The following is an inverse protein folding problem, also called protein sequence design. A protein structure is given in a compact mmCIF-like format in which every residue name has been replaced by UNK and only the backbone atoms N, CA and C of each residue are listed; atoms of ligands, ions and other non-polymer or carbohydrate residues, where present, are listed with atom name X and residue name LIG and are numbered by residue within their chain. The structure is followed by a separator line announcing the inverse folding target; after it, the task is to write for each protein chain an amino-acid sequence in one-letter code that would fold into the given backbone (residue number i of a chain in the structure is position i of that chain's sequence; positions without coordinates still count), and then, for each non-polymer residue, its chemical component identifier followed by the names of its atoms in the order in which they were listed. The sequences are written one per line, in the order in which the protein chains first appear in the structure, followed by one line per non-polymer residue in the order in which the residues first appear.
data_IF_538502741763
#
_entry.id   IF_538502741763
#
_cell.length_a   1.000
_cell.length_b   1.000
_cell.length_c   1.000
_cell.angle_alpha   90.00
_cell.angle_beta   90.00
_cell.angle_gamma   90.00
#
_symmetry.space_group_name_H-M   'P 1'
#
loop_
_entity.id
_entity.type
_entity.pdbx_description
1 polymer ?
#
# COMPACT_ATOMS: atom_id res chain seq x y z
N UNK A 1 61.34 44.34 6.15
CA UNK A 1 62.13 45.12 4.73
C UNK A 1 61.94 43.40 4.05
N UNK A 2 60.82 44.03 3.49
CA UNK A 2 60.48 43.70 2.34
C UNK A 2 60.70 42.93 1.07
N UNK A 3 60.01 42.53 0.00
CA UNK A 3 58.22 43.20 -0.19
C UNK A 3 57.34 42.33 -1.18
N UNK A 4 56.83 42.81 -1.47
CA UNK A 4 55.37 42.06 -2.73
C UNK A 4 56.22 41.92 -3.76
N UNK A 5 55.58 40.82 -4.55
CA UNK A 5 55.06 40.74 -5.72
C UNK A 5 54.40 40.27 -6.43
N UNK A 6 53.36 40.72 -6.67
CA UNK A 6 52.10 40.24 -7.56
C UNK A 6 52.22 40.26 -9.21
N UNK A 7 51.35 39.06 -9.40
CA UNK A 7 51.14 38.93 -10.98
C UNK A 7 51.56 37.69 -12.04
N UNK A 8 51.00 36.95 -11.74
CA UNK A 8 50.89 35.69 -12.90
C UNK A 8 49.56 35.86 -13.28
N UNK A 9 49.16 36.07 -14.60
CA UNK A 9 47.67 36.00 -15.17
C UNK A 9 47.93 34.22 -15.24
N UNK A 10 46.38 34.21 -14.84
CA UNK A 10 45.91 32.65 -15.16
C UNK A 10 45.18 32.68 -16.78
N UNK A 11 45.72 31.38 -17.29
CA UNK A 11 45.46 30.84 -18.66
C UNK A 11 43.66 30.64 -18.86
N UNK A 12 42.94 31.24 -20.04
CA UNK A 12 41.66 31.33 -20.08
C UNK A 12 41.14 29.38 -20.49
N UNK A 13 40.32 29.22 -19.30
CA UNK A 13 39.33 27.93 -19.63
C UNK A 13 38.83 27.74 -20.64
N UNK A 14 38.99 27.04 -21.76
CA UNK A 14 38.98 26.13 -23.16
C UNK A 14 37.01 26.19 -22.59
N UNK A 15 36.46 26.55 -22.98
CA UNK A 15 34.90 25.61 -23.28
C UNK A 15 34.54 24.48 -23.73
N UNK A 16 34.20 23.62 -23.01
CA UNK A 16 34.34 22.00 -24.09
C UNK A 16 32.46 22.09 -23.95
N UNK A 17 31.99 21.81 -25.06
CA UNK A 17 30.42 21.43 -25.61
C UNK A 17 29.62 20.44 -24.63
N UNK A 18 28.56 21.51 -24.31
CA UNK A 18 28.29 20.62 -22.95
C UNK A 18 27.36 19.19 -23.58
N UNK A 19 27.49 18.31 -22.58
CA UNK A 19 27.25 16.84 -22.92
C UNK A 19 25.41 16.95 -23.08
N UNK A 20 24.77 15.79 -23.74
CA UNK A 20 23.51 15.84 -23.76
C UNK A 20 22.66 15.42 -22.35
N UNK A 21 21.69 16.27 -21.71
CA UNK A 21 21.96 15.93 -20.28
C UNK A 21 20.77 14.64 -20.18
N UNK A 22 20.93 14.39 -19.21
CA UNK A 22 20.91 12.61 -18.33
C UNK A 22 19.20 12.88 -18.38
N UNK A 23 18.57 11.75 -18.58
CA UNK A 23 17.34 12.30 -18.11
C UNK A 23 16.45 12.42 -16.85
N UNK A 24 16.11 13.66 -16.59
CA UNK A 24 15.76 13.83 -15.28
C UNK A 24 15.82 12.57 -14.28
N UNK A 25 15.76 12.69 -13.56
CA UNK A 25 15.06 11.51 -12.08
C UNK A 25 13.67 11.98 -12.10
N UNK A 26 13.29 11.19 -12.54
CA UNK A 26 11.55 11.14 -11.51
C UNK A 26 11.66 11.54 -10.37
N UNK A 27 11.22 12.57 -10.36
CA UNK A 27 11.31 13.01 -8.36
C UNK A 27 10.43 12.06 -8.10
N UNK A 28 11.26 11.66 -6.60
CA UNK A 28 10.33 10.76 -5.66
C UNK A 28 8.72 11.60 -5.41
N UNK A 29 7.49 11.20 -5.34
CA UNK A 29 6.13 11.35 -4.93
C UNK A 29 6.35 12.24 -3.70
N UNK A 30 5.40 13.52 -4.59
CA UNK A 30 5.49 14.55 -3.20
C UNK A 30 4.23 14.14 -1.87
N UNK A 31 4.95 13.52 -1.63
CA UNK A 31 4.55 12.45 -0.38
C UNK A 31 4.29 13.79 0.93
N UNK A 32 3.00 14.33 1.11
CA UNK A 32 3.27 15.36 2.40
C UNK A 32 3.71 15.02 3.67
N UNK A 33 4.72 15.14 3.99
CA UNK A 33 5.77 14.87 5.33
C UNK A 33 4.68 15.49 6.61
N UNK A 34 4.12 14.05 7.16
CA UNK A 34 3.27 14.33 8.29
C UNK A 34 4.14 14.56 9.13
N UNK A 35 3.87 15.21 10.82
CA UNK A 35 4.80 15.51 11.50
C UNK A 35 5.22 14.71 12.24
N UNK A 36 6.63 14.44 12.55
CA UNK A 36 7.44 13.23 13.47
C UNK A 36 6.26 13.01 14.70
N UNK A 37 5.96 12.14 15.41
CA UNK A 37 5.18 11.27 16.03
C UNK A 37 5.57 12.16 17.35
N UNK A 38 4.78 12.28 18.18
CA UNK A 38 5.26 13.03 19.78
C UNK A 38 5.54 12.05 20.77
N UNK A 39 4.41 10.81 20.57
CA UNK A 39 4.56 9.62 21.80
C UNK A 39 4.78 8.52 20.79
N UNK A 40 6.03 7.46 21.14
CA UNK A 40 6.44 6.18 20.58
C UNK A 40 6.19 5.06 21.64
N UNK A 41 5.57 3.66 21.68
CA UNK A 41 5.59 3.14 22.71
C UNK A 41 6.31 2.58 22.85
N UNK A 42 6.18 2.17 24.73
CA UNK A 42 7.46 1.69 25.56
C UNK A 42 6.42 0.88 26.27
N UNK A 43 7.19 -0.51 26.85
CA UNK A 43 6.35 -1.51 27.31
C UNK A 43 6.02 -0.92 29.18
N UNK A 44 4.62 -1.12 29.48
CA UNK A 44 4.09 -0.67 30.89
C UNK A 44 4.88 -1.88 31.87
N UNK A 45 5.17 -1.05 32.81
CA UNK A 45 5.82 -1.40 33.87
C UNK A 45 4.44 -2.85 34.24
N UNK A 46 4.55 -4.02 34.51
CA UNK A 46 3.21 -4.81 34.63
C UNK A 46 3.82 -6.29 35.48
N UNK A 47 3.09 -7.01 36.35
CA UNK A 47 3.13 -7.67 37.25
C UNK A 47 2.59 -8.89 36.79
N UNK A 48 2.62 -10.24 36.81
CA UNK A 48 1.82 -11.20 36.69
C UNK A 48 0.86 -11.21 37.78
N UNK A 49 -0.63 -11.17 37.36
CA UNK A 49 -1.86 -10.68 38.09
C UNK A 49 -2.34 -11.72 38.69
N UNK A 50 -1.51 -13.13 38.92
CA UNK A 50 -1.91 -13.94 39.79
C UNK A 50 -1.27 -13.79 41.27
N UNK A 51 -0.23 -13.27 41.16
CA UNK A 51 0.17 -12.89 42.14
C UNK A 51 -0.46 -11.86 43.34
N UNK A 52 -1.05 -10.82 42.53
CA UNK A 52 -1.79 -9.42 42.85
C UNK A 52 -3.15 -9.63 43.04
N UNK A 53 -3.87 -11.07 42.11
CA UNK A 53 -4.81 -11.83 42.95
C UNK A 53 -4.61 -12.43 44.27
N UNK A 54 -3.97 -13.20 44.10
CA UNK A 54 -3.87 -13.64 45.84
C UNK A 54 -3.83 -12.75 46.85
N UNK A 55 -2.78 -11.75 46.40
CA UNK A 55 -2.56 -11.33 47.81
C UNK A 55 -3.82 -10.12 48.17
N UNK A 56 -4.30 -10.41 46.86
CA UNK A 56 -5.79 -9.68 47.28
C UNK A 56 -6.60 -9.89 47.87
N UNK A 57 -6.84 -11.68 47.29
CA UNK A 57 -7.36 -12.72 48.29
C UNK A 57 -7.30 -12.64 49.66
N UNK A 58 -5.88 -12.78 49.77
CA UNK A 58 -5.41 -12.86 51.16
C UNK A 58 -5.51 -11.65 52.07
N UNK A 59 -5.47 -10.40 51.79
CA UNK A 59 -5.89 -9.38 52.08
C UNK A 59 -7.44 -9.23 52.80
N UNK A 60 -8.54 -9.99 51.99
CA UNK A 60 -9.40 -9.97 52.19
C UNK A 60 -9.75 -11.07 53.33
N UNK A 61 -9.16 -11.88 53.27
CA UNK A 61 -9.56 -12.99 54.56
C UNK A 61 -8.87 -12.25 55.91
N UNK A 62 -7.86 -11.71 55.94
CA UNK A 62 -7.18 -11.11 57.12
C UNK A 62 -8.19 -10.15 57.58
N UNK A 63 -8.97 -9.45 56.57
CA UNK A 63 -10.25 -8.45 56.72
C UNK A 63 -11.50 -8.46 57.64
N UNK A 64 -11.61 -10.15 56.72
CA UNK A 64 -12.49 -10.75 57.41
C UNK A 64 -12.49 -11.17 59.00
N UNK A 65 -10.65 -12.33 59.32
CA UNK A 65 -10.94 -12.37 60.52
C UNK A 65 -10.34 -11.59 61.26
N UNK A 66 -10.06 -9.87 60.97
CA UNK A 66 -10.38 -9.05 61.70
C UNK A 66 -11.61 -8.49 62.46
N UNK A 67 -12.48 -8.64 61.76
CA UNK A 67 -14.08 -8.24 61.85
C UNK A 67 -14.32 -8.95 62.52
N UNK A 68 -13.92 -10.54 62.70
CA UNK A 68 -14.37 -11.61 63.11
C UNK A 68 -14.18 -11.84 64.86
N UNK A 69 -12.43 -11.53 64.47
CA UNK A 69 -11.92 -11.18 66.38
C UNK A 69 -12.52 -10.14 66.92
N UNK A 70 -13.18 -8.90 66.22
CA UNK A 70 -13.35 -7.83 66.76
C UNK A 70 -14.58 -8.48 67.22
N UNK A 71 -15.55 -9.04 66.86
CA UNK A 71 -16.89 -9.18 67.47
C UNK A 71 -16.94 -10.28 68.65
N UNK A 72 -15.95 -10.81 68.70
CA UNK A 72 -15.83 -11.84 70.11
C UNK A 72 -15.06 -11.02 71.09
N UNK A 73 -14.64 -9.93 70.95
CA UNK A 73 -13.94 -9.01 72.14
C UNK A 73 -14.48 -8.46 73.13
N UNK A 74 -14.87 -8.15 73.94
CA UNK A 74 -15.74 -7.24 75.33
C UNK A 74 -15.52 -6.02 75.08
N UNK A 75 -13.76 -5.79 75.23
CA UNK A 75 -13.49 -3.96 75.42
C UNK A 75 -13.76 -3.19 74.12
N UNK A 76 -14.50 -2.35 74.38
CA UNK A 76 -14.97 -1.49 73.48
C UNK A 76 -13.99 -0.61 72.26
N UNK A 77 -12.90 -0.32 73.04
CA UNK A 77 -11.44 0.28 72.45
C UNK A 77 -10.84 -0.73 71.67
N UNK A 78 -10.89 -1.62 72.11
CA UNK A 78 -10.09 -2.78 71.14
C UNK A 78 -10.65 -3.13 69.86
N UNK A 79 -12.18 -3.25 70.05
CA UNK A 79 -13.31 -3.38 69.11
C UNK A 79 -13.08 -2.40 67.83
N UNK A 80 -12.71 -0.89 68.47
CA UNK A 80 -12.92 -0.46 67.39
C UNK A 80 -12.01 0.07 66.94
N UNK A 81 -10.76 -0.32 67.21
CA UNK A 81 -9.38 -0.45 66.67
C UNK A 81 -8.93 -1.60 65.57
N UNK A 82 -9.80 -2.82 65.84
CA UNK A 82 -9.65 -3.50 64.85
C UNK A 82 -10.50 -3.88 63.93
N UNK A 83 -11.66 -3.04 64.49
CA UNK A 83 -12.74 -2.70 62.76
C UNK A 83 -12.40 -1.43 62.09
N UNK A 84 -11.89 -0.90 62.74
CA UNK A 84 -10.61 -0.07 61.81
C UNK A 84 -9.41 -0.25 60.94
N UNK A 85 -8.47 -1.04 61.35
CA UNK A 85 -7.78 -1.79 60.90
C UNK A 85 -8.39 -2.66 59.56
N UNK A 86 -9.35 -3.43 60.32
CA UNK A 86 -9.93 -4.78 58.92
C UNK A 86 -10.71 -3.31 57.92
N UNK A 87 -10.99 -2.53 58.45
CA UNK A 87 -11.52 -1.76 57.20
C UNK A 87 -10.78 -0.70 56.60
N UNK A 88 -9.33 -0.72 57.08
CA UNK A 88 -8.32 -0.08 56.12
C UNK A 88 -7.85 -1.39 54.87
N UNK A 89 -7.45 -2.84 55.71
CA UNK A 89 -7.02 -3.93 54.89
C UNK A 89 -8.00 -3.66 54.22
N UNK A 90 -9.24 -4.48 54.11
CA UNK A 90 -10.27 -4.39 52.85
C UNK A 90 -10.30 -3.33 52.16
N UNK A 91 -10.29 -2.35 51.99
CA UNK A 91 -10.08 -1.01 51.26
C UNK A 91 -8.85 -1.06 50.79
N UNK A 92 -7.46 -1.56 51.34
CA UNK A 92 -6.37 -1.60 50.76
C UNK A 92 -6.05 -2.79 49.75
N UNK A 93 -7.34 -3.88 50.11
CA UNK A 93 -7.42 -5.20 48.98
C UNK A 93 -7.96 -4.48 48.21
N UNK A 94 -9.16 -4.26 47.93
CA UNK A 94 -10.19 -3.67 46.98
C UNK A 94 -9.47 -3.00 45.87
N UNK A 95 -8.68 -2.25 46.33
CA UNK A 95 -7.62 -1.15 45.56
C UNK A 95 -6.75 -1.78 44.68
N UNK A 96 -6.06 -2.45 45.13
CA UNK A 96 -5.16 -3.24 45.02
C UNK A 96 -5.80 -4.42 43.80
N UNK A 97 -7.01 -5.09 43.45
CA UNK A 97 -7.54 -5.73 43.02
C UNK A 97 -7.84 -4.68 42.02
N UNK A 98 -8.29 -3.38 41.48
CA UNK A 98 -8.85 -2.82 41.09
C UNK A 98 -7.39 -2.77 40.17
N UNK A 99 -6.38 -3.15 39.88
CA UNK A 99 -5.33 -2.72 38.92
C UNK A 99 -5.19 -4.05 38.61
N UNK A 100 -6.05 -5.11 38.59
CA UNK A 100 -6.12 -6.43 37.89
C UNK A 100 -6.27 -5.95 36.31
N UNK A 101 -5.71 -6.70 34.61
CA UNK A 101 -6.23 -6.74 33.93
C UNK A 101 -6.26 -7.86 33.47
N UNK A 102 -6.95 -8.40 32.53
CA UNK A 102 -7.36 -9.65 31.45
C UNK A 102 -6.85 -8.48 30.30
N UNK A 103 -5.46 -9.35 29.32
CA UNK A 103 -5.33 -8.80 28.17
C UNK A 103 -5.16 -10.31 27.03
N UNK A 104 -6.13 -10.35 26.21
CA UNK A 104 -6.26 -11.37 25.51
C UNK A 104 -5.33 -11.19 23.97
N UNK A 105 -5.14 -12.28 23.74
CA UNK A 105 -3.75 -12.52 22.58
C UNK A 105 -4.60 -11.51 21.09
N UNK A 106 -4.07 -10.68 20.64
CA UNK A 106 -3.55 -9.65 19.44
C UNK A 106 -4.54 -8.47 20.46
N UNK A 107 -4.28 -8.12 21.50
CA UNK A 107 -5.21 -7.19 22.22
C UNK A 107 -3.96 -5.99 22.79
N UNK A 108 -4.00 -5.11 22.98
CA UNK A 108 -3.21 -4.04 23.73
C UNK A 108 -3.52 -3.02 24.74
N UNK A 109 -2.94 -2.97 25.88
CA UNK A 109 -3.65 -2.00 27.30
C UNK A 109 -2.51 -0.65 26.85
N UNK A 110 -3.34 0.56 26.53
CA UNK A 110 -2.60 1.37 26.68
C UNK A 110 -3.07 2.42 28.12
N UNK A 111 -2.00 2.51 28.66
CA UNK A 111 -1.92 3.16 30.57
C UNK A 111 -1.32 3.99 30.48
N UNK A 112 -2.42 4.97 31.34
CA UNK A 112 -2.12 6.42 31.43
C UNK A 112 -1.94 6.56 32.75
N UNK A 113 -1.72 7.36 33.81
CA UNK A 113 -1.58 8.10 35.28
C UNK A 113 -1.71 9.20 35.14
N UNK A 114 -3.00 9.87 35.47
CA UNK A 114 -3.32 11.33 35.23
C UNK A 114 -3.01 12.09 34.47
N UNK A 115 -3.60 11.51 32.88
CA UNK A 115 -3.19 11.89 31.64
C UNK A 115 -2.05 11.49 30.97
N UNK A 116 -1.07 11.32 31.64
CA UNK A 116 0.43 10.88 31.09
C UNK A 116 0.44 9.28 30.75
N UNK A 117 1.17 9.74 29.56
CA UNK A 117 1.22 8.06 29.10
C UNK A 117 2.21 7.45 29.93
N UNK A 118 2.19 6.32 30.37
CA UNK A 118 3.10 5.10 30.90
C UNK A 118 3.64 4.28 30.54
N UNK A 119 3.14 3.66 29.35
CA UNK A 119 3.50 2.40 28.83
C UNK A 119 2.19 1.52 28.25
N UNK A 120 2.84 0.23 27.39
CA UNK A 120 1.53 -0.18 26.89
C UNK A 120 1.84 -1.85 27.11
N UNK A 121 0.76 -2.82 27.46
CA UNK A 121 1.14 -3.73 27.99
C UNK A 121 0.63 -4.56 26.65
N UNK A 122 1.65 -5.51 25.94
CA UNK A 122 1.09 -6.27 24.99
C UNK A 122 1.17 -7.65 25.81
N UNK A 123 1.62 -8.47 26.39
CA UNK A 123 1.80 -9.19 27.01
C UNK A 123 -0.04 -10.08 27.53
N UNK A 124 -0.17 -10.95 27.11
CA UNK A 124 -1.55 -11.71 27.17
C UNK A 124 -1.56 -12.31 28.57
N UNK A 125 -2.80 -12.36 28.81
CA UNK A 125 -3.46 -13.47 30.20
C UNK A 125 -3.63 -11.82 31.47
N UNK A 126 -3.40 -12.27 32.63
CA UNK A 126 -3.61 -11.76 33.75
C UNK A 126 -2.55 -10.47 33.99
N UNK A 127 -2.77 -9.76 33.92
CA UNK A 127 -1.66 -8.14 34.34
C UNK A 127 -2.42 -7.98 35.63
N UNK A 128 -0.98 -7.15 36.33
CA UNK A 128 -1.59 -6.39 37.72
C UNK A 128 -0.68 -5.13 37.00
N UNK A 129 -1.41 -3.81 37.48
CA UNK A 129 -0.98 -2.45 37.10
C UNK A 129 -1.02 -1.67 37.97
N UNK A 130 -0.99 -0.56 38.73
CA UNK A 130 -0.88 -0.12 39.39
C UNK A 130 -2.45 0.66 39.17
N UNK A 131 -3.67 0.55 40.17
CA UNK A 131 -4.49 0.94 40.26
C UNK A 131 -5.52 2.29 39.40
N UNK A 132 -4.82 3.16 40.05
CA UNK A 132 -5.05 4.69 39.70
C UNK A 132 -4.89 5.10 38.21
N UNK A 133 -4.32 4.35 37.28
CA UNK A 133 -4.46 4.30 36.07
C UNK A 133 -5.94 4.24 35.22
N UNK A 134 -5.82 4.91 34.03
CA UNK A 134 -6.67 4.55 33.12
C UNK A 134 -6.36 3.76 32.25
N UNK A 135 -7.12 2.78 31.41
CA UNK A 135 -6.32 1.95 30.54
C UNK A 135 -7.53 2.45 29.26
N UNK A 136 -7.02 2.15 28.01
CA UNK A 136 -7.74 1.93 26.97
C UNK A 136 -7.06 0.73 25.94
N UNK A 137 -8.04 -0.20 25.82
CA UNK A 137 -8.20 -1.72 24.53
C UNK A 137 -7.62 -0.73 23.50
N UNK A 138 -6.90 -1.46 22.64
CA UNK A 138 -6.38 -1.00 21.35
C UNK A 138 -6.30 -2.97 20.57
N UNK A 139 -6.82 -3.52 19.44
CA UNK A 139 -6.53 -4.46 19.06
C UNK A 139 -5.53 -4.50 17.96
N UNK A 140 -4.66 -4.87 17.76
CA UNK A 140 -3.15 -5.01 17.14
C UNK A 140 -3.69 -6.74 15.76
N UNK A 141 -4.81 -6.52 16.13
CA UNK A 141 -5.19 -8.06 15.20
C UNK A 141 -5.36 -7.29 13.75
N UNK A 142 -4.96 -8.29 12.56
CA UNK A 142 -5.27 -7.59 11.21
C UNK A 142 -6.38 -7.12 11.26
N UNK A 143 -6.69 -6.20 10.19
CA UNK A 143 -7.99 -5.58 9.68
C UNK A 143 -8.14 -5.25 7.89
N UNK A 144 -9.19 -5.51 7.74
CA UNK A 144 -9.26 -4.91 6.63
C UNK A 144 -10.38 -3.72 5.75
N UNK A 145 -9.99 -2.97 5.37
CA UNK A 145 -10.82 -1.76 4.81
C UNK A 145 -10.64 -1.61 2.98
N UNK A 146 -12.18 -1.94 3.44
CA UNK A 146 -11.89 -1.76 1.55
C UNK A 146 -13.06 -0.43 1.41
N UNK A 147 -12.14 0.48 0.20
CA UNK A 147 -12.76 1.84 -0.16
C UNK A 147 -14.18 1.75 -1.07
N UNK A 148 -15.33 2.00 -0.94
CA UNK A 148 -16.03 2.50 -1.71
C UNK A 148 -15.72 2.74 -3.49
N UNK A 149 -16.28 2.35 -4.32
CA UNK A 149 -15.88 3.07 -5.62
C UNK A 149 -16.32 4.10 -5.43
N UNK A 150 -14.40 4.95 -6.01
CA UNK A 150 -14.73 6.24 -5.83
C UNK A 150 -14.56 6.17 -7.90
N UNK A 151 -15.10 7.24 -8.28
CA UNK A 151 -15.20 7.73 -9.26
C UNK A 151 -14.39 9.52 -9.61
N UNK A 152 -13.15 8.89 -10.26
CA UNK A 152 -11.99 9.51 -10.73
C UNK A 152 -11.71 9.94 -12.06
N UNK A 153 -10.82 11.29 -12.36
CA UNK A 153 -10.27 10.90 -13.87
C UNK A 153 -8.71 10.78 -13.82
N UNK A 154 -8.23 9.63 -14.57
CA UNK A 154 -7.11 9.40 -14.91
C UNK A 154 -6.40 10.38 -15.48
N UNK A 155 -5.04 9.98 -15.62
CA UNK A 155 -4.20 10.66 -16.01
C UNK A 155 -4.33 11.30 -17.68
N UNK A 156 -5.11 10.85 -18.33
CA UNK A 156 -5.50 11.49 -19.40
C UNK A 156 -6.73 11.92 -19.12
N UNK A 157 -7.68 12.01 -18.38
CA UNK A 157 -8.56 12.45 -18.15
C UNK A 157 -9.33 11.95 -18.22
N UNK A 158 -9.44 10.71 -18.47
CA UNK A 158 -10.60 9.46 -19.07
C UNK A 158 -11.75 9.61 -17.40
N UNK A 159 -13.00 9.35 -17.28
CA UNK A 159 -13.68 8.68 -16.03
C UNK A 159 -13.18 7.40 -15.94
N UNK A 160 -12.96 7.20 -14.52
CA UNK A 160 -12.58 5.77 -14.21
C UNK A 160 -13.22 5.09 -12.93
N UNK A 161 -13.97 4.13 -12.53
CA UNK A 161 -14.65 3.46 -11.25
C UNK A 161 -13.50 2.95 -10.43
N UNK A 162 -12.82 3.06 -9.58
CA UNK A 162 -11.90 2.17 -8.70
C UNK A 162 -12.75 1.98 -7.23
N UNK A 163 -11.93 0.87 -7.04
CA UNK A 163 -11.96 0.94 -5.62
C UNK A 163 -10.59 -0.21 -4.87
N UNK A 164 -10.40 0.11 -3.61
CA UNK A 164 -8.93 -0.52 -3.55
C UNK A 164 -9.58 -1.37 -1.76
N UNK A 165 -8.51 -2.44 -1.42
CA UNK A 165 -8.79 -3.05 -0.23
C UNK A 165 -7.43 -2.96 0.35
N UNK A 166 -7.61 -2.64 1.36
CA UNK A 166 -6.32 -2.45 2.36
C UNK A 166 -6.47 -3.15 3.68
N UNK A 167 -4.83 -3.95 3.89
CA UNK A 167 -4.82 -5.01 4.83
C UNK A 167 -3.83 -3.95 5.88
N UNK A 168 -4.25 -3.75 7.15
CA UNK A 168 -3.33 -2.93 8.04
C UNK A 168 -3.70 -3.62 9.39
N UNK A 169 -2.72 -3.38 9.84
CA UNK A 169 -2.81 -3.61 11.83
C UNK A 169 -2.16 -2.19 12.49
N UNK A 170 -2.53 -2.26 14.20
CA UNK A 170 -1.88 -1.16 14.80
C UNK A 170 -0.24 -1.57 15.08
N UNK A 171 0.89 -1.13 14.79
CA UNK A 171 1.93 -1.25 14.97
C UNK A 171 2.31 -1.04 16.43
N UNK A 172 2.29 0.43 16.20
CA UNK A 172 2.45 1.53 17.69
C UNK A 172 1.05 2.12 18.31
N UNK A 173 0.41 1.14 19.25
CA UNK A 173 -0.83 1.60 19.93
C UNK A 173 -1.01 2.84 20.75
N UNK A 174 0.38 3.22 20.88
CA UNK A 174 0.61 5.29 21.91
C UNK A 174 0.54 6.21 20.18
N UNK A 175 0.66 5.99 19.78
CA UNK A 175 0.36 7.04 18.16
C UNK A 175 -0.62 6.60 17.82
N UNK A 176 -1.38 5.24 17.71
CA UNK A 176 -2.90 5.27 17.54
C UNK A 176 -3.79 5.71 18.74
N UNK A 177 -3.26 5.97 19.77
CA UNK A 177 -4.13 6.42 20.64
C UNK A 177 -4.51 8.33 20.93
N UNK A 178 -2.92 9.27 20.63
CA UNK A 178 -2.22 10.02 20.90
C UNK A 178 -2.22 11.05 20.10
N UNK A 179 -2.09 10.44 18.28
CA UNK A 179 -1.73 11.22 17.48
C UNK A 179 -2.97 11.49 16.65
N UNK A 180 -3.93 10.62 16.80
CA UNK A 180 -5.18 10.74 16.00
C UNK A 180 -6.20 10.61 16.75
N UNK A 181 -7.31 10.99 16.58
CA UNK A 181 -8.76 10.74 17.61
C UNK A 181 -9.08 9.47 17.18
N UNK A 182 -9.17 9.04 15.80
CA UNK A 182 -9.99 7.67 15.30
C UNK A 182 -9.03 7.34 14.45
N UNK A 183 -7.97 6.55 14.96
CA UNK A 183 -6.88 5.87 13.65
C UNK A 183 -8.12 4.73 12.33
N UNK A 184 -8.90 4.33 13.04
CA UNK A 184 -9.76 3.38 12.02
C UNK A 184 -10.48 4.44 10.89
N UNK A 185 -10.67 5.50 10.97
CA UNK A 185 -11.19 6.52 10.18
C UNK A 185 -10.06 7.46 9.65
N UNK A 186 -9.28 7.52 10.01
CA UNK A 186 -7.93 8.05 9.79
C UNK A 186 -7.15 7.40 8.61
N UNK A 187 -7.08 5.79 8.73
CA UNK A 187 -6.90 5.10 7.64
C UNK A 187 -7.68 5.06 6.81
N UNK A 188 -9.20 5.10 7.06
CA UNK A 188 -9.90 4.78 5.70
C UNK A 188 -9.93 6.28 4.82
N UNK A 189 -9.99 7.49 5.26
CA UNK A 189 -9.96 8.91 4.95
C UNK A 189 -8.35 8.75 4.18
N UNK A 190 -7.61 8.44 4.78
CA UNK A 190 -6.14 8.51 3.82
C UNK A 190 -5.81 7.42 2.78
N UNK A 191 -6.62 5.79 3.09
CA UNK A 191 -6.42 4.82 1.81
C UNK A 191 -7.09 5.41 0.33
N UNK A 192 -8.63 6.40 0.33
CA UNK A 192 -9.24 6.88 -0.19
C UNK A 192 -8.49 8.00 -0.85
N UNK A 193 -7.96 8.67 -0.07
CA UNK A 193 -7.12 9.81 -0.64
C UNK A 193 -5.88 9.19 -1.40
N UNK A 194 -4.93 8.47 -1.31
CA UNK A 194 -4.14 7.73 -2.05
C UNK A 194 -4.24 6.68 -2.94
N UNK A 195 -5.36 6.07 -2.91
CA UNK A 195 -6.14 5.81 -4.49
C UNK A 195 -6.61 7.03 -4.97
N UNK A 196 -7.39 7.87 -5.14
CA UNK A 196 -7.30 8.68 -5.75
C UNK A 196 -6.40 9.31 -6.39
N UNK A 197 -5.55 9.99 -5.39
CA UNK A 197 -3.36 10.24 -5.77
C UNK A 197 -2.98 9.28 -6.86
N UNK A 198 -3.14 8.12 -6.61
CA UNK A 198 -2.56 7.19 -8.15
C UNK A 198 -3.63 7.45 -9.22
N UNK A 199 -4.86 6.80 -9.14
CA UNK A 199 -5.55 7.30 -10.45
C UNK A 199 -5.40 8.59 -11.17
N UNK A 200 -4.84 9.33 -10.49
CA UNK A 200 -4.87 10.73 -11.26
C UNK A 200 -3.60 10.65 -11.94
N UNK A 201 -2.29 9.96 -11.20
CA UNK A 201 -0.88 9.97 -11.66
C UNK A 201 -0.72 8.98 -12.65
N UNK A 202 -1.32 7.79 -12.94
CA UNK A 202 -1.50 6.50 -13.98
C UNK A 202 -2.79 6.74 -14.80
N UNK A 203 -2.61 6.15 -16.06
CA UNK A 203 -3.13 6.24 -17.00
C UNK A 203 -3.86 5.11 -16.63
N UNK A 204 -5.50 5.02 -16.51
CA UNK A 204 -6.42 3.57 -17.20
C UNK A 204 -4.88 2.42 -17.86
N UNK A 205 -5.31 3.08 -19.06
CA UNK A 205 -4.55 1.95 -20.11
C UNK A 205 -3.31 2.86 -21.06
N UNK A 206 -2.14 1.97 -21.12
CA UNK A 206 -1.35 2.82 -21.71
C UNK A 206 -1.38 3.10 -23.22
N UNK A 207 -1.11 4.08 -23.98
CA UNK A 207 -1.12 4.18 -25.34
C UNK A 207 0.22 4.02 -25.96
N UNK A 208 1.20 4.12 -24.86
CA UNK A 208 2.61 3.96 -25.67
C UNK A 208 3.07 2.45 -24.93
N UNK A 209 3.94 2.49 -26.03
CA UNK A 209 5.05 1.07 -25.36
C UNK A 209 5.89 1.20 -24.49
N UNK A 210 5.33 0.37 -23.26
CA UNK A 210 6.38 0.78 -21.97
C UNK A 210 6.16 1.96 -21.00
N UNK A 211 4.88 2.60 -21.57
CA UNK A 211 4.25 3.47 -20.26
C UNK A 211 3.55 2.38 -19.29
N UNK A 212 3.41 2.79 -17.69
CA UNK A 212 2.91 2.26 -16.42
C UNK A 212 1.52 2.67 -16.74
N UNK A 213 1.00 1.67 -16.40
CA UNK A 213 -0.79 1.67 -16.48
C UNK A 213 -1.52 0.91 -15.17
N UNK A 214 -2.63 1.80 -14.68
CA UNK A 214 -3.61 0.79 -13.94
C UNK A 214 -4.11 -0.29 -14.09
N UNK A 215 -4.26 -0.78 -15.61
CA UNK A 215 -4.32 -2.04 -15.82
C UNK A 215 -3.35 -3.64 -16.12
N UNK A 216 -2.54 -2.65 -16.87
CA UNK A 216 -1.13 -3.42 -17.50
C UNK A 216 0.11 -3.88 -16.25
N UNK A 217 0.20 -2.73 -15.33
CA UNK A 217 1.32 -2.92 -14.63
C UNK A 217 0.77 -2.97 -13.23
N UNK A 218 -0.48 -3.86 -12.96
CA UNK A 218 -1.51 -3.87 -11.56
C UNK A 218 -0.35 -3.98 -10.48
N UNK A 219 0.74 -5.09 -10.58
CA UNK A 219 1.26 -5.52 -8.96
C UNK A 219 2.15 -4.29 -9.07
N UNK A 220 2.88 -3.33 -9.66
CA UNK A 220 3.91 -2.07 -9.85
C UNK A 220 2.93 -0.98 -9.39
N UNK A 221 1.94 -0.86 -10.02
CA UNK A 221 1.19 0.34 -9.03
C UNK A 221 0.35 0.06 -7.85
N UNK A 222 0.21 -1.40 -7.14
CA UNK A 222 0.06 -1.83 -5.96
C UNK A 222 1.44 -1.61 -5.20
N UNK A 223 2.10 -1.70 -5.36
CA UNK A 223 3.30 -1.71 -4.96
C UNK A 223 3.69 -0.22 -4.33
N UNK A 224 3.62 0.76 -5.73
CA UNK A 224 3.38 2.35 -5.02
C UNK A 224 2.46 2.70 -4.28
N UNK A 225 1.10 1.89 -4.56
CA UNK A 225 0.23 2.16 -3.43
C UNK A 225 0.55 1.83 -2.33
N UNK A 226 0.58 0.80 -2.04
CA UNK A 226 1.46 0.37 -0.40
C UNK A 226 2.42 1.09 -0.07
N UNK A 227 3.41 1.84 -0.37
CA UNK A 227 4.52 2.71 -0.27
C UNK A 227 3.51 4.22 0.09
N UNK A 228 2.80 4.58 -0.57
CA UNK A 228 2.13 5.86 -0.05
C UNK A 228 1.55 6.03 1.03
N UNK A 229 0.40 4.37 0.86
CA UNK A 229 -0.56 4.57 2.02
C UNK A 229 0.57 4.57 3.45
N UNK A 230 1.88 3.97 3.55
CA UNK A 230 2.64 3.23 4.46
C UNK A 230 3.13 4.95 4.77
N UNK A 231 3.88 5.35 3.93
CA UNK A 231 4.02 7.01 4.52
C UNK A 231 3.36 7.82 4.67
N UNK A 232 1.44 7.64 4.70
CA UNK A 232 0.71 8.60 5.42
C UNK A 232 0.23 8.09 6.65
N UNK A 233 0.32 6.53 7.03
CA UNK A 233 -0.52 5.92 8.01
C UNK A 233 0.43 5.91 9.30
N UNK A 234 2.11 6.27 8.58
CA UNK A 234 3.18 5.84 9.66
C UNK A 234 2.94 6.53 11.16
N UNK A 235 2.40 8.16 11.21
CA UNK A 235 2.34 8.51 11.75
C UNK A 235 1.65 8.16 12.87
N UNK A 236 0.26 7.58 12.48
CA UNK A 236 -0.82 7.25 13.35
C UNK A 236 -0.46 5.97 13.93
N UNK A 237 1.10 5.28 13.42
CA UNK A 237 1.30 3.93 14.12
C UNK A 237 0.34 2.84 13.83
N UNK A 238 0.01 2.92 12.43
CA UNK A 238 -0.63 1.81 11.34
C UNK A 238 0.32 1.42 10.47
N UNK A 239 0.38 0.10 10.73
CA UNK A 239 1.25 -0.75 9.42
C UNK A 239 0.20 -1.41 8.45
N UNK A 240 0.82 -0.79 6.95
CA UNK A 240 -0.13 -1.88 6.12
C UNK A 240 0.56 -3.05 5.67
N UNK A 241 0.15 -3.75 5.61
CA UNK A 241 0.28 -5.44 5.25
C UNK A 241 0.18 -5.99 4.22
N UNK A 242 -1.07 -5.34 3.09
CA UNK A 242 -1.11 -5.41 2.08
C UNK A 242 -2.19 -4.07 1.46
N UNK A 243 -1.65 -3.86 -0.08
CA UNK A 243 -3.08 -3.52 -0.39
C UNK A 243 -3.41 -4.37 -2.03
N UNK A 244 -4.32 -3.91 -2.72
CA UNK A 244 -4.90 -4.52 -3.89
C UNK A 244 -6.04 -3.66 -4.25
N UNK A 245 -5.97 -3.09 -5.76
CA UNK A 245 -7.31 -3.00 -6.09
C UNK A 245 -8.42 -3.98 -6.52
N UNK A 246 -9.71 -3.96 -5.78
CA UNK A 246 -10.73 -4.81 -6.13
C UNK A 246 -11.68 -4.36 -7.11
N UNK A 247 -11.79 -2.91 -7.85
CA UNK A 247 -12.84 -3.11 -8.35
C UNK A 247 -11.65 -1.70 -9.80
N UNK A 248 -11.53 -1.67 -10.47
CA UNK A 248 -10.95 -0.93 -12.07
C UNK A 248 -11.59 -0.94 -13.08
N UNK A 249 -12.40 0.10 -13.04
CA UNK A 249 -13.28 -0.43 -14.57
C UNK A 249 -13.31 1.12 -15.21
N UNK A 250 -13.38 1.45 -16.71
CA UNK A 250 -14.28 2.62 -17.18
C UNK A 250 -15.26 3.30 -16.76
N UNK A 251 -15.99 4.41 -16.39
CA UNK A 251 -17.10 4.66 -16.28
C UNK A 251 -17.85 4.84 -16.96
N UNK A 252 -19.18 4.31 -16.78
CA UNK A 252 -20.01 3.97 -17.44
C UNK A 252 -20.65 4.73 -18.69
N UNK A 253 -20.47 5.86 -18.60
CA UNK A 253 -20.30 7.21 -20.06
C UNK A 253 -19.34 7.23 -20.55
N UNK A 254 -18.27 6.40 -20.56
CA UNK A 254 -17.34 6.29 -21.63
C UNK A 254 -17.08 4.87 -22.05
N UNK A 255 -17.36 3.71 -21.63
CA UNK A 255 -17.59 2.40 -21.87
C UNK A 255 -16.99 1.79 -22.91
N UNK A 256 -18.35 2.51 -23.48
CA UNK A 256 -18.97 1.52 -24.92
C UNK A 256 -18.25 2.63 -25.76
N UNK A 257 -17.11 3.56 -25.72
CA UNK A 257 -16.86 4.30 -26.53
C UNK A 257 -15.00 3.89 -26.57
N UNK A 258 -14.53 3.60 -24.95
CA UNK A 258 -13.35 2.94 -24.89
C UNK A 258 -13.43 1.67 -25.47
N UNK A 259 -13.85 0.58 -25.31
CA UNK A 259 -14.15 -0.54 -26.10
C UNK A 259 -13.71 0.07 -27.65
N UNK A 260 -14.90 0.56 -28.14
CA UNK A 260 -14.61 0.46 -29.57
C UNK A 260 -13.67 1.29 -29.91
N UNK A 261 -12.36 2.00 -29.46
CA UNK A 261 -10.91 2.54 -29.51
C UNK A 261 -10.54 1.55 -29.29
N UNK A 262 -10.26 0.68 -28.51
CA UNK A 262 -9.42 -0.63 -27.88
C UNK A 262 -9.97 -1.74 -29.25
N UNK A 263 -11.14 -1.65 -29.81
CA UNK A 263 -11.40 -2.88 -30.95
C UNK A 263 -10.97 -2.22 -32.44
N UNK A 264 -10.46 -1.00 -32.18
CA UNK A 264 -9.95 -0.58 -33.73
C UNK A 264 -8.47 -0.67 -33.51
N UNK A 265 -8.04 -0.32 -32.19
CA UNK A 265 -6.33 -0.22 -32.04
C UNK A 265 -6.09 -2.11 -31.99
N UNK A 266 -6.57 -2.94 -31.97
CA UNK A 266 -6.25 -4.07 -31.98
C UNK A 266 -6.49 -4.57 -33.35
N UNK A 267 -7.45 -3.86 -33.90
CA UNK A 267 -7.58 -4.54 -35.47
C UNK A 267 -6.12 -4.25 -36.04
N UNK A 268 -6.14 -2.68 -35.21
CA UNK A 268 -4.71 -1.93 -36.62
C UNK A 268 -3.68 -2.69 -36.53
N UNK A 269 -3.01 -3.64 -35.08
CA UNK A 269 -2.25 -3.95 -34.07
C UNK A 269 -2.31 -5.49 -35.04
N UNK A 270 -3.14 -5.75 -35.01
CA UNK A 270 -3.29 -7.19 -35.95
C UNK A 270 -2.83 -6.85 -37.21
N UNK A 271 -3.60 -6.34 -38.16
CA UNK A 271 -2.83 -5.86 -39.30
C UNK A 271 -1.56 -5.67 -39.54
N UNK A 272 -1.01 -4.80 -38.78
CA UNK A 272 0.27 -4.67 -38.61
C UNK A 272 1.29 -5.85 -38.69
N UNK A 273 0.57 -6.41 -37.43
CA UNK A 273 1.05 -8.07 -37.34
C UNK A 273 1.21 -8.76 -38.64
N UNK A 274 0.14 -9.55 -39.35
CA UNK A 274 0.08 -9.70 -40.46
C UNK A 274 1.34 -9.33 -41.84
N UNK A 275 1.31 -7.86 -41.90
CA UNK A 275 1.96 -7.46 -43.02
C UNK A 275 3.43 -7.26 -42.75
N UNK A 276 4.01 -7.23 -40.92
CA UNK A 276 5.24 -7.87 -41.08
C UNK A 276 5.27 -9.22 -41.19
N UNK A 277 4.47 -10.28 -40.88
CA UNK A 277 4.47 -11.42 -41.33
C UNK A 277 4.87 -12.18 -42.47
N UNK A 278 3.64 -10.91 -43.62
CA UNK A 278 3.76 -11.21 -44.49
C UNK A 278 5.48 -10.97 -45.63
N UNK A 279 6.05 -9.77 -45.36
CA UNK A 279 6.93 -9.15 -45.20
C UNK A 279 8.09 -9.98 -45.23
N UNK A 280 8.25 -10.81 -44.25
CA UNK A 280 8.93 -11.56 -43.91
C UNK A 280 9.46 -13.17 -44.65
N UNK A 281 7.63 -13.22 -44.74
CA UNK A 281 7.82 -14.56 -45.76
C UNK A 281 8.32 -14.11 -47.26
N UNK A 282 7.49 -13.20 -47.30
CA UNK A 282 7.70 -12.85 -49.23
C UNK A 282 9.51 -13.04 -49.17
N UNK A 283 9.96 -12.89 -47.92
CA UNK A 283 12.04 -12.19 -48.41
C UNK A 283 12.31 -13.58 -47.78
N UNK A 284 11.87 -14.67 -47.12
CA UNK A 284 12.28 -15.71 -46.64
C UNK A 284 12.08 -16.64 -48.29
N UNK A 285 10.77 -16.12 -49.26
CA UNK A 285 10.54 -17.17 -50.41
C UNK A 285 11.55 -16.48 -51.60
N UNK A 286 12.12 -15.52 -51.21
CA UNK A 286 12.75 -14.73 -52.58
C UNK A 286 14.18 -15.27 -52.18
N UNK A 287 14.57 -15.30 -50.69
CA UNK A 287 15.65 -15.83 -50.59
C UNK A 287 16.36 -17.48 -51.16
N UNK A 288 15.27 -18.37 -50.80
CA UNK A 288 15.24 -19.35 -51.24
C UNK A 288 14.84 -20.06 -52.69
N UNK A 289 14.30 -18.90 -53.25
CA UNK A 289 14.64 -19.14 -54.81
C UNK A 289 15.29 -18.48 -54.93
N UNK A 290 16.37 -17.91 -55.04
CA UNK A 290 17.87 -17.49 -55.40
C UNK A 290 18.53 -18.72 -55.01
N UNK A 291 18.72 -19.19 -53.33
CA UNK A 291 19.51 -20.04 -53.12
C UNK A 291 19.55 -21.40 -53.97
N UNK A 292 18.57 -21.88 -54.96
CA UNK A 292 18.14 -22.67 -55.19
C UNK A 292 18.10 -22.81 -56.62
N UNK A 293 18.50 -21.57 -56.97
CA UNK A 293 18.76 -21.29 -58.43
C UNK A 293 17.36 -21.84 -59.72
N UNK A 294 16.18 -21.72 -58.93
CA UNK A 294 15.31 -22.21 -59.33
C UNK A 294 14.36 -21.49 -60.70
N UNK A 295 15.12 -20.36 -60.83
CA UNK A 295 14.43 -19.42 -61.62
C UNK A 295 15.22 -18.05 -61.73
N UNK A 296 15.89 -17.92 -62.98
CA UNK A 296 16.09 -16.24 -62.51
C UNK A 296 15.14 -15.15 -62.75
N UNK A 297 15.41 -14.17 -61.83
CA UNK A 297 14.18 -13.37 -61.70
C UNK A 297 14.78 -12.09 -61.67
N UNK A 298 14.39 -11.02 -63.08
CA UNK A 298 14.57 -9.78 -63.05
C UNK A 298 14.27 -9.12 -62.32
N UNK A 299 14.58 -7.59 -61.64
CA UNK A 299 13.85 -6.92 -60.93
C UNK A 299 12.82 -6.62 -61.31
N UNK A 300 12.12 -6.60 -62.58
CA UNK A 300 10.22 -6.24 -62.48
C UNK A 300 9.60 -7.36 -62.24
N UNK A 301 10.04 -8.86 -62.52
CA UNK A 301 9.48 -9.64 -62.11
C UNK A 301 9.34 -10.37 -60.50
N UNK A 302 10.83 -9.64 -59.94
CA UNK A 302 10.89 -10.00 -58.31
C UNK A 302 9.55 -8.50 -58.24
N UNK A 303 9.36 -7.83 -58.40
CA UNK A 303 8.58 -6.66 -58.34
C UNK A 303 7.43 -7.27 -58.16
N UNK A 304 6.62 -7.31 -59.02
CA UNK A 304 5.74 -8.19 -59.51
C UNK A 304 5.22 -9.63 -58.77
N UNK A 305 6.18 -10.34 -58.52
CA UNK A 305 6.21 -11.40 -57.54
C UNK A 305 5.84 -11.05 -56.06
N UNK A 306 6.32 -10.34 -55.60
CA UNK A 306 6.35 -8.97 -54.55
C UNK A 306 4.92 -8.75 -54.35
N UNK A 307 4.38 -8.27 -54.96
CA UNK A 307 3.58 -7.25 -55.08
C UNK A 307 2.11 -8.81 -54.98
N UNK A 308 2.15 -9.46 -55.88
CA UNK A 308 1.01 -10.63 -55.81
C UNK A 308 0.88 -11.16 -54.43
N UNK A 309 2.24 -11.52 -54.13
CA UNK A 309 2.19 -12.35 -52.23
C UNK A 309 1.81 -11.76 -51.11
N UNK A 310 2.64 -9.93 -51.57
CA UNK A 310 1.67 -9.25 -50.37
C UNK A 310 0.09 -9.04 -50.35
N UNK A 311 -1.07 -9.05 -51.73
CA UNK A 311 -1.89 -9.06 -52.12
C UNK A 311 -2.58 -10.15 -50.95
N UNK A 312 -2.26 -11.46 -51.71
CA UNK A 312 -2.51 -12.60 -51.26
C UNK A 312 -2.41 -13.09 -49.49
N UNK A 313 -1.08 -12.39 -49.26
CA UNK A 313 -0.64 -12.85 -47.59
C UNK A 313 -1.45 -11.59 -46.72
N UNK A 314 -1.88 -10.74 -47.14
CA UNK A 314 -2.32 -9.13 -46.51
C UNK A 314 -3.84 -9.33 -46.85
N UNK A 315 -4.31 -9.82 -47.45
CA UNK A 315 -6.05 -9.67 -47.94
C UNK A 315 -6.89 -10.28 -47.02
N UNK A 316 -8.08 -9.72 -47.13
CA UNK A 316 -8.95 -10.55 -45.51
C UNK A 316 -9.95 -11.54 -46.31
N UNK A 317 -9.86 -11.80 -48.07
CA UNK A 317 -10.50 -12.72 -48.40
C UNK A 317 -9.20 -13.76 -49.09
N UNK A 318 -9.78 -14.85 -49.08
CA UNK A 318 -9.38 -15.91 -49.71
C UNK A 318 -9.10 -15.54 -50.93
N UNK A 319 -8.19 -15.71 -52.10
CA UNK A 319 -8.38 -15.40 -53.56
C UNK A 319 -8.69 -16.27 -54.24
N UNK A 320 -9.58 -15.69 -55.01
CA UNK A 320 -10.21 -16.83 -55.89
C UNK A 320 -9.50 -16.71 -57.52
N UNK A 321 -8.79 -17.29 -58.05
CA UNK A 321 -8.33 -17.48 -59.20
C UNK A 321 -8.94 -17.45 -60.00
N UNK A 322 -8.97 -16.33 -61.18
CA UNK A 322 -9.36 -16.08 -62.50
C UNK A 322 -8.71 -17.14 -63.39
N UNK A 323 -9.24 -18.24 -63.94
CA UNK A 323 -8.73 -18.68 -65.15
C UNK A 323 -9.19 -17.68 -66.25
N UNK A 324 -8.52 -17.03 -67.25
CA UNK A 324 -8.75 -16.60 -68.41
C UNK A 324 -8.85 -17.84 -69.41
N UNK A 325 -10.20 -18.10 -69.83
CA UNK A 325 -10.09 -19.33 -70.84
C UNK A 325 -10.12 -18.94 -72.34
N UNK A 326 -10.14 -17.35 -71.81
CA UNK A 326 -10.81 -16.92 -73.43
C UNK A 326 -9.48 -16.97 -74.40
N UNK A 327 -9.18 -17.16 -75.43
CA UNK A 327 -8.71 -16.94 -76.52
C UNK A 327 -7.30 -18.29 -76.68
N UNK A 328 -7.55 -19.51 -76.95
CA UNK A 328 -6.30 -20.45 -77.50
C UNK A 328 -6.96 -19.94 -78.90
N UNK A 329 -7.51 -19.15 -79.64
CA UNK A 329 -7.20 -19.53 -80.99
C UNK A 329 -7.91 -17.92 -81.63
N UNK A 330 -6.93 -17.23 -81.54
CA UNK A 330 -6.57 -16.70 -83.24
C UNK A 330 -5.15 -16.83 -83.46
#
# INVERSE_FOLDING_TARGET
MSADDPSTPEPPTSGAPGAPGAPGAVGAPDVPEMPAPRVREFPAHSIGGGLALLLGLVGLLVAVALFATAAALSSAGAKAVLIVLGLVVALSAVIAMRGLNMVAPGEARVVQLFGRYRGTIRDDGLRWVNPFTSRRKISTRVRNHETAVLKVNDAYGNPIELAAVVVWKVRDTAQASFEVDNYVEFVATQTEAAVRHIAIEYPYDAHDEGGLSLRGNAEEITEKLAVELHARVEAAGVQIVESRFTHLAYAPEIASAMLQRQQAGAVVAARRQIVDGAVGMVEAALARIAEQDIVELDEERKAAMVSNLLVVLCGDRAPQPVLNTGSLYQ
#
